data_IF_749886748353
#
_entry.id   IF_749886748353
#
_cell.length_a   1.000
_cell.length_b   1.000
_cell.length_c   1.000
_cell.angle_alpha   90.00
_cell.angle_beta   90.00
_cell.angle_gamma   90.00
#
_symmetry.space_group_name_H-M   'P 1'
#
loop_
_entity.id
_entity.type
_entity.pdbx_description
1 polymer ?
#
# COMPACT_ATOMS: atom_id res chain seq x y z
N UNK A 1 7.07 -16.18 -12.11
CA UNK A 1 7.43 -15.55 -13.27
C UNK A 1 6.42 -15.78 -14.58
N UNK A 2 5.03 -15.48 -14.79
CA UNK A 2 3.97 -15.83 -15.23
C UNK A 2 3.62 -14.54 -15.39
N UNK A 3 3.28 -14.87 -17.09
CA UNK A 3 2.28 -13.95 -17.27
C UNK A 3 0.79 -13.40 -16.67
N UNK A 4 0.96 -11.88 -16.27
CA UNK A 4 -0.47 -11.74 -15.68
C UNK A 4 -0.74 -11.91 -14.21
N UNK A 5 0.73 -13.01 -13.51
CA UNK A 5 0.77 -12.96 -12.11
C UNK A 5 1.38 -11.26 -11.79
N UNK A 6 0.20 -10.76 -10.86
CA UNK A 6 0.14 -9.64 -10.28
C UNK A 6 1.95 -9.99 -8.77
N UNK A 7 2.21 -8.89 -8.58
CA UNK A 7 3.15 -8.74 -8.05
C UNK A 7 2.80 -8.27 -6.46
N UNK A 8 3.32 -8.60 -5.46
CA UNK A 8 2.72 -8.35 -3.77
C UNK A 8 3.90 -7.16 -3.33
N UNK A 9 2.95 -6.35 -3.49
CA UNK A 9 3.74 -4.89 -2.97
C UNK A 9 3.82 -4.27 -1.46
N UNK A 10 4.05 -5.01 -0.45
CA UNK A 10 3.76 -4.68 0.91
C UNK A 10 4.27 -3.50 1.58
N UNK A 11 5.24 -2.35 1.17
CA UNK A 11 6.21 -1.07 1.46
C UNK A 11 4.67 -0.27 1.53
N UNK A 12 3.76 -0.73 0.25
CA UNK A 12 2.51 0.47 0.68
C UNK A 12 1.79 0.47 1.90
N UNK A 13 1.37 -0.77 2.15
CA UNK A 13 0.73 -0.99 3.06
C UNK A 13 0.29 -2.49 3.28
N UNK A 14 0.47 -2.94 4.52
CA UNK A 14 0.32 -5.17 4.97
C UNK A 14 -0.77 -5.29 4.62
N UNK A 15 -1.79 -4.18 5.67
CA UNK A 15 -3.16 -5.40 5.96
C UNK A 15 -4.15 -4.41 4.68
N UNK A 16 -3.58 -3.88 3.63
CA UNK A 16 -4.15 -4.10 2.55
C UNK A 16 -3.37 -4.80 1.44
N UNK A 17 -3.26 -5.51 0.25
CA UNK A 17 -2.36 -5.95 0.21
C UNK A 17 -2.60 -7.91 0.85
N UNK A 18 -2.52 -7.87 2.00
CA UNK A 18 -2.65 -9.32 2.52
C UNK A 18 -4.57 -9.43 2.71
N UNK A 19 -5.26 -8.34 2.95
CA UNK A 19 -6.56 -8.75 2.75
C UNK A 19 -6.85 -8.85 1.13
N UNK A 20 -6.09 -8.28 0.40
CA UNK A 20 -6.43 -9.12 -1.11
C UNK A 20 -5.96 -10.30 -1.20
N UNK A 21 -4.74 -10.33 -0.80
CA UNK A 21 -4.13 -12.34 -1.18
C UNK A 21 -5.74 -12.53 -0.43
N UNK A 22 -5.87 -13.09 0.60
CA UNK A 22 -7.02 -13.39 0.64
C UNK A 22 -8.31 -13.40 0.27
N UNK A 23 -8.77 -12.61 -0.28
CA UNK A 23 -9.90 -11.86 -1.19
C UNK A 23 -9.56 -12.64 -2.46
N UNK A 24 -8.52 -12.95 -3.28
CA UNK A 24 -8.20 -14.07 -4.03
C UNK A 24 -7.78 -15.32 -3.92
N UNK A 25 -7.89 -15.64 -2.79
CA UNK A 25 -8.09 -16.93 -2.39
C UNK A 25 -6.32 -17.69 -1.92
N UNK A 26 -5.90 -16.70 -1.87
CA UNK A 26 -4.08 -16.93 -1.13
C UNK A 26 -3.87 -16.36 0.27
N UNK A 27 -3.29 -17.13 0.95
CA UNK A 27 -2.85 -17.40 2.26
C UNK A 27 -1.14 -16.39 2.08
N UNK A 28 -1.54 -15.25 3.11
CA UNK A 28 -0.32 -14.37 2.84
C UNK A 28 0.73 -15.52 3.66
N UNK A 29 2.04 -14.88 3.13
CA UNK A 29 3.26 -15.11 4.18
C UNK A 29 3.68 -14.72 5.60
N UNK A 30 3.82 -15.88 6.71
CA UNK A 30 3.98 -15.33 7.73
C UNK A 30 5.00 -14.17 8.10
N UNK A 31 6.10 -14.97 7.64
CA UNK A 31 7.43 -13.94 7.26
C UNK A 31 7.64 -12.88 7.08
N UNK A 32 6.33 -12.66 5.79
CA UNK A 32 6.43 -11.44 5.16
C UNK A 32 5.45 -10.18 6.04
N UNK A 33 4.37 -11.10 6.66
CA UNK A 33 3.62 -10.07 8.06
C UNK A 33 4.58 -9.97 9.28
N UNK A 34 5.58 -10.58 9.67
CA UNK A 34 6.47 -10.01 10.70
C UNK A 34 7.42 -9.17 10.27
N UNK A 35 7.94 -9.53 9.06
CA UNK A 35 8.73 -7.93 8.15
C UNK A 35 8.21 -6.99 8.50
N UNK A 36 6.70 -6.48 7.84
CA UNK A 36 6.33 -5.40 7.64
C UNK A 36 5.35 -4.72 8.94
N UNK A 37 5.27 -6.05 10.25
CA UNK A 37 4.62 -5.32 11.36
C UNK A 37 5.62 -5.08 12.17
N UNK A 38 6.43 -5.92 12.15
CA UNK A 38 7.42 -5.68 13.51
C UNK A 38 8.90 -4.66 13.15
N UNK A 39 9.13 -5.09 11.54
CA UNK A 39 10.75 -4.68 11.30
C UNK A 39 10.62 -3.26 10.24
N UNK A 40 9.78 -3.11 9.33
CA UNK A 40 9.81 -2.07 8.43
C UNK A 40 8.51 -1.58 8.36
N UNK A 41 8.48 -0.26 8.75
CA UNK A 41 7.15 0.65 8.71
C UNK A 41 6.37 0.88 7.38
N UNK A 42 5.49 0.88 6.90
CA UNK A 42 4.49 1.20 5.89
C UNK A 42 4.79 2.52 5.53
N UNK A 43 4.29 3.14 4.53
CA UNK A 43 3.59 4.02 4.07
C UNK A 43 2.37 4.01 4.88
N UNK A 44 1.10 3.34 4.56
CA UNK A 44 -0.19 3.61 5.20
C UNK A 44 0.43 3.79 7.00
N UNK A 45 0.99 2.85 7.71
CA UNK A 45 1.17 3.02 8.69
C UNK A 45 1.93 4.58 9.00
N UNK A 46 3.15 5.12 8.64
CA UNK A 46 3.37 6.13 8.59
C UNK A 46 2.17 7.39 8.40
N UNK A 47 1.52 7.45 7.50
CA UNK A 47 0.60 8.25 7.59
C UNK A 47 -0.37 7.92 8.61
N UNK A 48 -0.76 6.94 9.11
CA UNK A 48 -2.19 6.87 9.89
C UNK A 48 -1.47 7.33 11.26
N UNK A 49 -0.36 6.85 11.21
CA UNK A 49 0.12 8.03 12.47
C UNK A 49 0.14 9.47 12.58
N UNK A 50 0.73 9.94 11.49
CA UNK A 50 0.63 10.90 11.13
C UNK A 50 -0.63 11.63 11.31
N UNK A 51 -1.87 11.25 11.26
CA UNK A 51 -3.57 11.69 10.75
C UNK A 51 -3.73 12.28 12.23
N UNK A 52 -4.05 13.51 11.78
CA UNK A 52 -5.26 13.77 13.21
C UNK A 52 -6.36 13.19 13.25
N UNK A 53 -7.02 13.63 14.38
CA UNK A 53 -8.58 13.26 14.61
C UNK A 53 -9.40 13.64 13.79
N UNK A 54 -9.52 14.79 13.43
CA UNK A 54 -10.22 15.48 12.65
C UNK A 54 -10.37 15.20 10.99
N UNK A 55 -9.05 14.48 10.54
CA UNK A 55 -8.52 14.04 9.12
C UNK A 55 -8.95 12.45 9.15
N UNK A 56 -9.01 11.84 10.04
CA UNK A 56 -9.61 10.62 10.67
C UNK A 56 -11.15 10.60 10.20
N UNK A 57 -11.67 11.67 10.96
CA UNK A 57 -13.61 11.90 11.03
C UNK A 57 -13.55 12.17 9.60
N UNK A 58 -13.03 13.19 9.30
CA UNK A 58 -13.23 13.17 7.84
C UNK A 58 -13.18 12.31 6.57
N UNK A 59 -12.84 11.30 6.75
CA UNK A 59 -12.51 10.17 6.01
C UNK A 59 -13.63 9.29 5.93
N UNK A 60 -13.78 8.77 7.49
CA UNK A 60 -14.95 8.19 8.02
C UNK A 60 -16.19 9.00 7.53
N UNK A 61 -16.89 9.82 7.65
CA UNK A 61 -17.62 10.18 7.06
C UNK A 61 -18.12 10.56 5.45
N UNK A 62 -16.90 9.98 4.60
CA UNK A 62 -16.91 10.19 3.15
C UNK A 62 -16.89 11.71 2.70
N UNK A 63 -16.26 12.59 3.50
CA UNK A 63 -16.14 13.87 2.80
C UNK A 63 -15.40 13.79 2.19
N UNK A 64 -13.66 13.34 2.61
CA UNK A 64 -12.63 13.75 1.55
C UNK A 64 -12.59 11.85 1.28
N UNK A 65 -12.26 11.51 0.36
CA UNK A 65 -12.32 9.89 -0.55
C UNK A 65 -10.91 9.95 -0.98
N UNK A 66 -11.16 8.85 -1.49
CA UNK A 66 -9.61 8.17 -2.56
C UNK A 66 -8.54 8.25 -2.50
N UNK A 67 -8.04 9.03 -1.27
CA UNK A 67 -6.81 9.61 -0.80
C UNK A 67 -5.78 8.35 -0.79
N UNK A 68 -4.82 8.84 -1.17
CA UNK A 68 -3.14 7.66 -1.78
C UNK A 68 -2.73 7.44 -0.46
N UNK A 69 -4.00 7.12 1.08
CA UNK A 69 -3.17 6.53 2.36
C UNK A 69 -3.26 4.89 2.14
N UNK A 70 -3.88 4.29 1.25
CA UNK A 70 -3.55 2.77 1.21
C UNK A 70 -3.23 2.14 -0.06
N UNK A 71 -2.92 3.00 -1.23
CA UNK A 71 -2.13 2.84 -2.10
C UNK A 71 -0.87 4.12 -2.89
N UNK A 72 -0.34 3.06 -3.61
CA UNK A 72 0.99 4.00 -3.96
C UNK A 72 0.46 5.38 -4.88
N UNK A 73 0.78 6.48 -4.06
CA UNK A 73 0.28 8.11 -5.06
C UNK A 73 0.67 8.15 -6.42
N UNK A 74 1.21 7.34 -7.40
CA UNK A 74 1.79 7.01 -8.29
C UNK A 74 1.80 8.90 -9.01
N UNK A 75 1.50 9.18 -9.97
CA UNK A 75 1.52 10.22 -10.61
C UNK A 75 3.02 10.88 -10.77
N UNK A 76 4.05 9.99 -11.23
CA UNK A 76 5.66 9.71 -11.24
C UNK A 76 5.76 9.81 -13.13
N UNK A 77 5.88 10.66 -13.37
CA UNK A 77 6.61 10.28 -14.83
C UNK A 77 8.30 10.31 -15.05
N UNK A 78 8.54 9.26 -15.26
CA UNK A 78 9.82 8.88 -15.31
C UNK A 78 10.55 9.73 -17.23
N UNK A 79 11.14 10.30 -17.40
CA UNK A 79 12.32 10.19 -18.65
C UNK A 79 12.90 9.32 -19.34
N UNK A 80 12.16 7.82 -19.23
CA UNK A 80 12.70 6.47 -19.93
C UNK A 80 13.45 6.62 -20.88
N UNK A 81 13.23 6.79 -21.81
CA UNK A 81 13.96 7.69 -22.59
C UNK A 81 15.08 7.99 -22.75
N UNK A 82 15.98 8.55 -21.63
CA UNK A 82 17.57 8.61 -21.69
C UNK A 82 17.79 6.78 -20.87
N UNK A 83 17.13 5.75 -20.65
CA UNK A 83 17.79 4.68 -20.32
C UNK A 83 18.22 4.29 -21.64
N UNK A 84 17.66 4.63 -22.99
CA UNK A 84 17.99 3.98 -24.36
C UNK A 84 19.01 4.95 -24.98
N UNK A 85 19.57 6.25 -24.72
CA UNK A 85 20.70 7.21 -24.97
C UNK A 85 21.95 7.04 -24.30
#
# INVERSE_FOLDING_TARGET
DELFKLNFMPKGGIRMAETTLKENGYEPDPAVHEIFTKYVTTVNDGIFRAYTSNIRRARHAHTVTGLPDAYSRGRIIGVYARLAL
#
